data_IF_797846133115
#
_entry.id   IF_797846133115
#
_cell.length_a   1.000
_cell.length_b   1.000
_cell.length_c   1.000
_cell.angle_alpha   90.00
_cell.angle_beta   90.00
_cell.angle_gamma   90.00
#
_symmetry.space_group_name_H-M   'P 1'
#
loop_
_entity.id
_entity.type
_entity.pdbx_description
1 polymer ?
#
# COMPACT_ATOMS: atom_id res chain seq x y z
N UNK A 1 -7.80 -11.89 3.52
CA UNK A 1 -8.20 -12.26 2.49
C UNK A 1 -9.42 -13.23 2.63
N UNK A 2 -9.08 -14.46 3.32
CA UNK A 2 -10.09 -15.36 3.69
C UNK A 2 -11.14 -14.93 4.15
N UNK A 3 -11.06 -13.90 5.17
CA UNK A 3 -12.43 -13.72 5.74
C UNK A 3 -13.48 -13.27 4.87
N UNK A 4 -12.30 -12.43 4.09
CA UNK A 4 -13.26 -11.08 2.75
C UNK A 4 -13.70 -12.81 1.58
N UNK A 5 -13.69 -13.63 1.76
CA UNK A 5 -13.65 -15.03 1.00
C UNK A 5 -15.15 -15.06 1.49
N UNK A 6 -15.38 -15.51 2.83
CA UNK A 6 -16.08 -15.89 3.41
C UNK A 6 -17.36 -15.18 3.40
N UNK A 7 -17.19 -13.80 3.71
CA UNK A 7 -18.18 -13.11 3.74
C UNK A 7 -18.69 -12.80 2.57
N UNK A 8 -17.95 -12.90 1.61
CA UNK A 8 -18.29 -12.71 -0.06
C UNK A 8 -18.96 -14.14 -0.69
N UNK A 9 -19.77 -14.95 0.35
CA UNK A 9 -20.25 -16.25 0.07
C UNK A 9 -19.51 -17.42 -0.25
N UNK A 10 -17.97 -17.64 0.19
CA UNK A 10 -17.16 -18.50 -0.37
C UNK A 10 -16.31 -18.68 -1.66
N UNK A 11 -16.84 -17.21 -2.11
CA UNK A 11 -16.63 -17.35 -3.91
C UNK A 11 -14.97 -16.03 -4.05
N UNK A 12 -14.72 -16.11 -4.90
CA UNK A 12 -13.32 -15.00 -4.79
C UNK A 12 -14.00 -13.51 -5.48
N UNK A 13 -14.83 -12.85 -4.29
CA UNK A 13 -15.87 -11.84 -5.21
C UNK A 13 -15.20 -10.62 -4.84
N UNK A 14 -15.58 -9.53 -4.72
CA UNK A 14 -15.08 -8.06 -5.12
C UNK A 14 -14.80 -7.31 -3.72
N UNK A 15 -15.05 -7.91 -2.43
CA UNK A 15 -14.64 -7.99 -1.40
C UNK A 15 -13.01 -8.79 -1.53
N UNK A 16 -13.29 -9.41 -1.44
CA UNK A 16 -11.87 -10.39 -1.34
C UNK A 16 -10.72 -9.66 -2.80
N UNK A 17 -11.06 -9.03 -3.57
CA UNK A 17 -10.25 -8.62 -4.59
C UNK A 17 -9.88 -7.12 -4.22
N UNK A 18 -10.75 -6.45 -3.34
CA UNK A 18 -9.93 -5.08 -2.96
C UNK A 18 -9.44 -5.07 -1.61
N UNK A 19 -9.79 -6.25 -0.85
CA UNK A 19 -8.77 -6.67 -0.13
C UNK A 19 -7.44 -6.92 -0.34
N UNK A 20 -7.33 -8.04 -1.15
CA UNK A 20 -6.13 -7.92 -1.93
C UNK A 20 -4.89 -6.67 -2.03
N UNK A 21 -5.82 -6.12 -3.18
CA UNK A 21 -5.31 -4.46 -3.75
C UNK A 21 -4.92 -4.29 -2.65
N UNK A 22 -5.74 -3.50 -1.40
CA UNK A 22 -5.30 -2.84 0.02
C UNK A 22 -4.12 -3.70 0.54
N UNK A 23 -3.73 -4.90 0.97
CA UNK A 23 -2.69 -5.28 1.14
C UNK A 23 -1.66 -5.30 0.44
N UNK A 24 -1.66 -5.77 -0.82
CA UNK A 24 -0.90 -5.18 -1.80
C UNK A 24 0.15 -4.21 -2.40
N UNK A 25 -0.85 -2.80 -2.09
CA UNK A 25 -0.62 -1.25 -2.61
C UNK A 25 0.03 -1.10 -0.96
N UNK A 26 -0.29 -1.69 0.35
CA UNK A 26 0.42 -1.30 1.20
C UNK A 26 1.96 -1.79 1.39
N UNK A 27 1.95 -3.17 0.74
CA UNK A 27 2.92 -4.09 0.97
C UNK A 27 4.28 -2.92 0.01
N UNK A 28 3.44 -1.84 -1.38
CA UNK A 28 4.67 -0.97 -1.91
C UNK A 28 4.64 -0.24 -1.50
N UNK A 29 3.81 0.38 -0.41
CA UNK A 29 4.24 1.66 0.20
C UNK A 29 4.99 1.55 1.28
N UNK A 30 5.21 0.33 1.53
CA UNK A 30 6.47 -0.36 2.74
C UNK A 30 7.63 -0.46 1.88
N UNK A 31 7.97 -0.72 0.68
CA UNK A 31 8.90 -1.25 0.32
C UNK A 31 9.23 0.09 -0.41
N UNK A 32 8.81 1.32 -0.48
CA UNK A 32 9.01 2.62 -1.20
C UNK A 32 9.66 3.41 -0.04
N UNK A 33 8.82 3.39 1.48
CA UNK A 33 9.12 4.14 1.71
C UNK A 33 10.35 3.27 3.20
N UNK A 34 10.77 2.32 3.14
CA UNK A 34 11.28 1.67 4.08
C UNK A 34 12.88 2.27 3.35
N UNK A 35 13.69 2.45 4.46
CA UNK A 35 15.25 2.88 4.58
C UNK A 35 16.14 1.20 4.59
N UNK A 36 15.37 0.16 4.92
CA UNK A 36 16.10 -1.07 4.52
C UNK A 36 15.73 -1.87 3.20
N UNK A 37 14.81 -1.57 2.22
CA UNK A 37 14.52 -1.76 1.36
C UNK A 37 15.32 -1.68 0.10
N UNK A 38 15.54 -2.95 -0.64
CA UNK A 38 16.42 -2.91 -1.80
C UNK A 38 16.05 -1.80 -2.53
N UNK A 39 15.24 -1.65 -3.16
CA UNK A 39 14.63 -0.34 -4.07
C UNK A 39 14.76 1.37 -3.34
N UNK A 40 14.45 1.06 -2.51
CA UNK A 40 14.95 2.59 -1.98
C UNK A 40 16.29 2.58 -1.45
N UNK A 41 17.31 1.84 -1.41
CA UNK A 41 18.81 1.55 -1.50
C UNK A 41 18.67 2.03 -3.05
N UNK A 42 18.87 1.33 -3.91
CA UNK A 42 18.76 1.38 -5.82
C UNK A 42 18.62 2.77 -5.80
N UNK A 43 17.18 3.53 -5.75
CA UNK A 43 16.65 4.63 -6.39
C UNK A 43 17.53 5.78 -5.81
N UNK A 44 18.27 5.64 -4.35
CA UNK A 44 19.12 6.83 -3.72
C UNK A 44 20.47 6.82 -4.51
N UNK A 45 20.64 5.35 -4.86
CA UNK A 45 22.01 5.47 -5.41
C UNK A 45 22.00 5.93 -7.22
N UNK A 46 20.54 5.56 -7.73
CA UNK A 46 20.44 6.48 -9.03
C UNK A 46 19.88 7.80 -8.95
N UNK A 47 19.62 8.05 -7.63
CA UNK A 47 19.34 9.92 -7.35
C UNK A 47 21.13 10.31 -6.99
N UNK A 48 21.66 9.68 -7.25
CA UNK A 48 23.57 10.12 -6.43
C UNK A 48 23.12 10.82 -5.22
N UNK A 49 22.35 10.61 -4.04
CA UNK A 49 21.84 11.20 -3.21
C UNK A 49 22.45 10.34 -1.79
N UNK A 50 22.27 11.32 -1.01
CA UNK A 50 22.22 10.45 0.39
C UNK A 50 21.11 9.58 0.99
N UNK A 51 21.26 8.65 0.77
CA UNK A 51 20.18 7.22 1.34
C UNK A 51 18.89 8.05 2.38
N UNK A 52 19.60 8.84 3.47
CA UNK A 52 18.70 9.42 4.20
C UNK A 52 17.84 10.39 4.25
N UNK A 53 18.51 10.98 3.17
CA UNK A 53 18.19 12.36 2.87
C UNK A 53 16.66 12.05 1.60
N UNK A 54 17.31 10.85 1.07
CA UNK A 54 16.30 10.37 -0.36
C UNK A 54 15.18 10.01 0.83
N UNK A 55 14.67 9.03 1.76
CA UNK A 55 13.92 8.77 2.32
C UNK A 55 13.09 9.64 2.85
N UNK A 56 14.01 10.66 3.62
CA UNK A 56 13.22 11.73 4.39
C UNK A 56 12.48 12.87 3.86
N UNK A 57 12.72 12.67 1.98
CA UNK A 57 11.84 13.91 1.16
C UNK A 57 10.72 12.85 0.67
N UNK A 58 10.58 11.12 0.53
CA UNK A 58 10.08 10.97 0.41
C UNK A 58 8.79 10.65 1.09
N UNK A 59 9.15 10.52 2.15
CA UNK A 59 8.15 10.17 2.99
C UNK A 59 6.69 10.91 3.29
N UNK A 60 6.66 12.24 3.38
CA UNK A 60 5.84 13.18 3.11
C UNK A 60 5.12 12.63 1.90
N UNK A 61 5.16 12.60 0.79
CA UNK A 61 4.57 12.06 -0.46
C UNK A 61 3.97 10.68 0.00
N UNK A 62 4.59 9.55 0.09
CA UNK A 62 4.07 8.90 0.40
C UNK A 62 3.22 8.47 1.26
N UNK A 63 3.16 9.24 2.52
CA UNK A 63 1.80 9.34 3.54
C UNK A 63 0.95 9.70 3.17
N UNK A 64 1.46 10.91 2.49
CA UNK A 64 0.01 11.49 2.18
C UNK A 64 -0.86 10.82 0.95
N UNK A 65 -0.02 10.23 0.29
CA UNK A 65 -1.08 8.84 -0.95
C UNK A 65 -1.36 7.88 -0.05
N UNK A 66 -0.33 7.10 1.13
CA UNK A 66 -1.57 6.31 1.96
C UNK A 66 -2.70 7.13 2.73
N UNK A 67 -2.66 8.03 3.06
CA UNK A 67 -3.78 8.49 3.67
C UNK A 67 -4.76 8.50 2.91
N UNK A 68 -4.56 9.20 1.82
CA UNK A 68 -5.88 8.98 0.57
C UNK A 68 -6.16 7.63 0.18
N UNK A 69 -5.41 6.92 0.01
CA UNK A 69 -5.74 5.10 -0.44
C UNK A 69 -6.35 4.42 0.65
N UNK A 70 -5.80 4.73 2.14
CA UNK A 70 -6.33 3.78 3.15
C UNK A 70 -7.87 4.31 3.08
N UNK A 71 -8.51 5.87 3.14
CA UNK A 71 -9.88 5.88 3.15
C UNK A 71 -10.63 5.55 2.16
N UNK A 72 -9.94 5.43 0.94
CA UNK A 72 -10.65 4.73 -0.64
C UNK A 72 -10.70 3.37 0.06
N UNK A 73 -10.16 2.26 0.27
CA UNK A 73 -9.99 1.19 0.17
C UNK A 73 -11.06 0.89 1.32
N UNK A 74 -10.96 1.80 2.57
CA UNK A 74 -12.33 1.48 3.40
C UNK A 74 -13.44 2.16 3.27
N UNK A 75 -13.95 2.54 2.41
CA UNK A 75 -15.11 3.50 1.39
C UNK A 75 -15.48 2.27 0.80
N UNK A 76 -14.68 1.86 -0.19
CA UNK A 76 -15.08 0.59 -1.00
C UNK A 76 -15.33 -0.40 -0.17
N UNK A 77 -14.61 -1.09 0.82
CA UNK A 77 -15.42 -2.09 1.72
C UNK A 77 -16.43 -1.88 2.30
N UNK A 78 -16.12 -0.82 2.54
CA UNK A 78 -17.57 -0.58 3.50
C UNK A 78 -19.30 -0.55 2.09
N UNK A 79 -18.96 -0.07 1.14
CA UNK A 79 -19.82 -0.31 0.30
C UNK A 79 -20.12 -1.75 -0.34
N UNK A 80 -19.23 -2.53 -0.70
CA UNK A 80 -19.28 -3.93 -0.91
C UNK A 80 -19.63 -4.71 0.29
N UNK A 81 -19.48 -4.54 1.10
CA UNK A 81 -20.04 -5.56 2.55
C UNK A 81 -21.69 -4.89 2.52
N UNK A 82 -21.85 -4.07 1.69
CA UNK A 82 -23.67 -3.92 1.79
C UNK A 82 -24.48 -5.00 0.76
#
# INVERSE_FOLDING_TARGET
IPMAIQFGGGEVGPLAVVSFAAVAGGGVFGDHCSPLSDTTVLSSLGGACDHMDHVRTQLPYALSVAAVVSVLYLALGFVMTR
#
